data_IF_402918220831
#
_entry.id   IF_402918220831
#
_cell.length_a   1.000
_cell.length_b   1.000
_cell.length_c   1.000
_cell.angle_alpha   90.00
_cell.angle_beta   90.00
_cell.angle_gamma   90.00
#
_symmetry.space_group_name_H-M   'P 1'
#
loop_
_entity.id
_entity.type
_entity.pdbx_description
1 polymer ?
#
# COMPACT_ATOMS: atom_id res chain seq x y z
N UNK A 1 6.17 29.09 -39.63
CA UNK A 1 4.70 28.32 -39.25
C UNK A 1 4.39 28.63 -38.08
N UNK A 2 2.97 29.90 -38.44
CA UNK A 2 1.88 29.62 -37.04
C UNK A 2 0.79 28.57 -36.30
N UNK A 3 0.94 27.54 -37.16
CA UNK A 3 -0.02 26.53 -36.60
C UNK A 3 0.78 25.08 -37.95
N UNK A 4 0.76 24.32 -37.04
CA UNK A 4 0.92 22.50 -38.27
C UNK A 4 0.40 21.76 -37.61
N UNK A 5 -0.63 20.79 -38.90
CA UNK A 5 -1.24 19.68 -37.89
C UNK A 5 -0.77 18.50 -38.36
N UNK A 6 -0.72 17.34 -37.87
CA UNK A 6 -0.29 16.01 -38.44
C UNK A 6 0.85 16.02 -38.95
N UNK A 7 2.03 17.34 -38.90
CA UNK A 7 3.06 17.25 -39.46
C UNK A 7 4.20 16.89 -38.56
N UNK A 8 4.97 16.19 -39.10
CA UNK A 8 6.72 16.35 -38.68
C UNK A 8 7.54 16.98 -38.98
N UNK A 9 8.87 17.73 -37.93
CA UNK A 9 9.80 18.34 -38.46
C UNK A 9 10.66 17.20 -38.63
N UNK A 10 11.57 17.32 -39.77
CA UNK A 10 12.55 16.96 -40.08
C UNK A 10 14.03 17.31 -39.73
N UNK A 11 14.58 16.56 -39.52
CA UNK A 11 16.15 17.00 -39.16
C UNK A 11 17.11 17.93 -39.90
N UNK A 12 16.53 18.19 -41.36
CA UNK A 12 17.10 18.95 -42.64
C UNK A 12 16.10 20.11 -42.54
N UNK A 13 14.77 20.48 -41.55
CA UNK A 13 14.16 21.29 -41.47
C UNK A 13 12.80 21.26 -42.24
N UNK A 14 12.92 20.53 -42.88
CA UNK A 14 11.52 19.95 -43.87
C UNK A 14 10.25 19.51 -42.85
N UNK A 15 8.84 19.44 -43.67
CA UNK A 15 8.03 19.03 -43.03
C UNK A 15 7.48 17.73 -43.73
N UNK A 16 7.08 16.59 -42.92
CA UNK A 16 6.83 15.79 -43.43
C UNK A 16 5.08 15.36 -42.67
N UNK A 17 4.45 14.83 -43.65
CA UNK A 17 3.34 14.52 -42.86
C UNK A 17 3.33 12.92 -42.00
N UNK A 18 3.04 12.83 -41.33
CA UNK A 18 2.71 11.89 -40.47
C UNK A 18 1.88 10.78 -41.16
N UNK A 19 2.50 9.92 -40.29
CA UNK A 19 1.65 8.42 -41.37
C UNK A 19 0.87 8.46 -40.72
N UNK A 20 -0.59 8.02 -41.47
CA UNK A 20 -1.97 7.32 -40.44
C UNK A 20 -1.77 6.38 -39.89
N UNK A 21 -2.45 6.49 -38.77
CA UNK A 21 -3.07 5.53 -37.70
C UNK A 21 -4.06 4.04 -38.25
N UNK A 22 -3.47 3.17 -37.81
CA UNK A 22 -4.31 1.82 -37.86
C UNK A 22 -4.44 1.49 -36.56
N UNK A 23 -5.91 1.09 -36.48
CA UNK A 23 -6.94 0.40 -35.15
C UNK A 23 -6.08 -0.69 -35.15
N UNK A 24 -5.23 -1.66 -33.91
CA UNK A 24 -4.76 -2.64 -33.88
C UNK A 24 -5.34 -3.40 -32.82
N UNK A 25 -5.80 -2.73 -31.88
CA UNK A 25 -6.65 -3.76 -31.17
C UNK A 25 -7.79 -2.84 -30.65
N UNK A 26 -9.24 -3.23 -30.80
CA UNK A 26 -10.23 -2.33 -30.61
C UNK A 26 -10.39 -2.25 -28.73
N UNK A 27 -11.05 -1.09 -28.08
CA UNK A 27 -11.24 -1.42 -26.76
C UNK A 27 -10.99 -0.17 -25.85
N UNK A 28 -11.59 0.28 -24.69
CA UNK A 28 -11.59 1.43 -23.47
C UNK A 28 -9.79 1.37 -23.25
N UNK A 29 -8.87 1.59 -23.59
CA UNK A 29 -7.50 1.39 -23.21
C UNK A 29 -7.15 2.87 -23.10
N UNK A 30 -6.42 3.28 -21.27
CA UNK A 30 -6.02 4.47 -21.16
C UNK A 30 -4.75 3.92 -20.43
N UNK A 31 -3.67 5.14 -19.81
CA UNK A 31 -2.60 4.51 -18.50
C UNK A 31 -1.61 3.56 -19.24
N UNK A 32 -1.71 3.87 -20.74
CA UNK A 32 -0.03 2.76 -21.39
C UNK A 32 1.38 3.43 -20.93
N UNK A 33 1.99 2.63 -20.12
CA UNK A 33 3.17 2.87 -19.52
C UNK A 33 4.04 1.77 -19.66
N UNK A 34 5.41 2.32 -19.66
CA UNK A 34 6.47 1.29 -19.93
C UNK A 34 7.02 1.15 -18.71
N UNK A 35 7.60 0.44 -18.07
CA UNK A 35 8.69 0.24 -17.05
C UNK A 35 9.76 0.87 -16.87
N UNK A 36 10.84 1.48 -17.19
CA UNK A 36 12.21 1.93 -17.52
C UNK A 36 13.49 1.00 -17.10
N UNK A 37 12.89 0.10 -15.92
CA UNK A 37 13.56 -0.70 -15.38
C UNK A 37 13.63 -2.61 -16.10
N UNK A 38 12.12 -2.33 -15.81
CA UNK A 38 11.85 -4.30 -16.46
C UNK A 38 11.53 -3.85 -17.44
N UNK A 39 10.89 -3.03 -18.44
CA UNK A 39 10.72 -3.17 -19.65
C UNK A 39 8.94 -3.30 -19.58
N UNK A 40 8.69 -4.08 -19.06
CA UNK A 40 6.72 -4.21 -18.72
C UNK A 40 6.56 -3.23 -18.98
N UNK A 41 5.50 -3.45 -20.08
CA UNK A 41 4.37 -2.46 -20.22
C UNK A 41 3.17 -2.86 -19.45
N UNK A 42 2.30 -1.37 -19.15
CA UNK A 42 0.96 -1.42 -18.49
C UNK A 42 0.21 -0.88 -19.43
N UNK A 43 -1.28 -1.42 -18.92
CA UNK A 43 -2.31 -0.34 -19.77
C UNK A 43 -3.81 -1.34 -18.82
N UNK A 44 -4.35 0.13 -18.91
CA UNK A 44 -5.71 -0.02 -18.17
C UNK A 44 -6.49 -0.59 -19.74
N UNK A 45 -7.55 -1.36 -19.10
CA UNK A 45 -8.83 -1.49 -20.30
C UNK A 45 -10.13 -1.08 -19.16
N UNK A 46 -10.65 -0.21 -19.24
CA UNK A 46 -11.91 -0.29 -18.25
C UNK A 46 -11.20 0.17 -16.56
N UNK A 47 -11.61 -0.72 -15.97
CA UNK A 47 -10.92 -0.47 -14.34
C UNK A 47 -9.86 -1.32 -14.33
N UNK A 48 -9.77 -2.40 -15.37
CA UNK A 48 -8.68 -3.38 -15.61
C UNK A 48 -6.86 -3.39 -15.41
N UNK A 49 -6.19 -2.91 -14.59
CA UNK A 49 -4.56 -2.96 -14.88
C UNK A 49 -4.70 -3.66 -15.55
N UNK A 50 -3.96 -4.18 -16.74
CA UNK A 50 -2.87 -4.98 -17.31
C UNK A 50 -1.64 -5.48 -17.99
N UNK A 51 -0.81 -6.18 -17.91
CA UNK A 51 0.41 -6.41 -18.64
C UNK A 51 0.30 -6.48 -19.70
N UNK A 52 0.87 -5.57 -20.46
CA UNK A 52 0.77 -5.78 -22.26
C UNK A 52 1.83 -6.39 -22.38
N UNK A 53 1.78 -7.93 -23.37
CA UNK A 53 2.64 -8.48 -24.12
C UNK A 53 2.97 -8.11 -25.52
N UNK A 54 4.36 -8.56 -25.93
CA UNK A 54 4.63 -7.62 -27.41
C UNK A 54 3.61 -8.30 -28.52
N UNK A 55 2.51 -9.45 -28.60
CA UNK A 55 1.82 -9.85 -29.08
C UNK A 55 0.39 -8.93 -29.32
N UNK A 56 0.28 -8.27 -28.43
CA UNK A 56 -0.94 -7.48 -27.85
C UNK A 56 -1.81 -8.51 -26.85
N UNK A 57 -1.77 -9.74 -26.59
CA UNK A 57 -2.56 -9.94 -25.19
C UNK A 57 -2.37 -9.44 -23.94
N UNK A 58 -3.53 -9.45 -23.42
CA UNK A 58 -3.66 -8.60 -22.41
C UNK A 58 -3.74 -9.65 -20.87
N UNK A 59 -2.57 -9.42 -19.38
CA UNK A 59 -2.87 -10.04 -18.52
C UNK A 59 -3.39 -9.45 -17.16
N UNK A 60 -4.67 -9.47 -17.29
CA UNK A 60 -4.64 -9.03 -15.57
C UNK A 60 -3.87 -9.00 -14.54
N UNK A 61 -3.65 -7.90 -14.21
CA UNK A 61 -3.04 -7.97 -12.77
C UNK A 61 -3.38 -7.06 -11.52
N UNK A 62 -4.60 -6.02 -11.64
CA UNK A 62 -5.14 -5.39 -10.83
C UNK A 62 -5.92 -4.97 -11.12
N UNK A 63 -6.89 -4.72 -10.50
CA UNK A 63 -8.43 -4.13 -10.29
C UNK A 63 -8.48 -2.99 -9.89
N UNK A 64 -8.72 -2.00 -10.80
CA UNK A 64 -8.49 -0.22 -10.31
C UNK A 64 -9.97 0.02 -9.35
N UNK A 65 -9.81 1.21 -8.91
CA UNK A 65 -10.98 1.66 -8.17
C UNK A 65 -11.77 2.62 -8.88
N UNK A 66 -11.24 2.73 -10.58
CA UNK A 66 -12.46 3.54 -11.33
C UNK A 66 -11.63 3.11 -12.67
N UNK A 67 -12.48 3.80 -13.39
CA UNK A 67 -11.67 3.63 -15.19
C UNK A 67 -11.18 4.95 -15.01
N UNK A 68 -10.60 5.65 -14.49
CA UNK A 68 -10.28 7.14 -14.45
C UNK A 68 -8.79 6.75 -15.17
N UNK A 69 -7.91 7.78 -15.59
CA UNK A 69 -6.31 7.96 -16.07
C UNK A 69 -5.75 6.99 -14.70
N UNK A 70 -4.84 6.26 -14.80
CA UNK A 70 -3.73 6.21 -13.39
C UNK A 70 -2.26 6.87 -13.94
N UNK A 71 -1.67 7.20 -13.43
CA UNK A 71 0.09 7.65 -13.14
C UNK A 71 0.50 6.35 -13.07
N UNK A 72 1.89 6.01 -12.75
CA UNK A 72 2.86 5.16 -12.55
C UNK A 72 4.19 6.22 -12.63
N UNK A 73 4.46 5.19 -11.41
CA UNK A 73 6.10 5.02 -11.28
C UNK A 73 6.66 3.92 -10.88
N UNK A 74 7.98 3.59 -11.22
CA UNK A 74 9.15 2.54 -10.73
C UNK A 74 9.67 3.48 -9.42
N UNK A 75 9.76 2.46 -8.38
CA UNK A 75 10.67 2.53 -7.26
C UNK A 75 10.63 1.53 -6.73
N UNK A 76 12.21 1.01 -5.84
CA UNK A 76 12.39 -0.36 -5.80
C UNK A 76 12.28 -1.40 -6.30
N UNK A 77 11.94 -1.58 -7.48
CA UNK A 77 12.02 -2.72 -8.04
C UNK A 77 10.71 -3.12 -8.41
N UNK A 78 9.82 -2.18 -8.22
CA UNK A 78 8.12 -2.18 -8.09
C UNK A 78 7.16 -1.63 -8.82
N UNK A 79 6.38 -1.65 -9.80
CA UNK A 79 5.48 -0.32 -10.45
C UNK A 79 4.63 0.17 -9.82
N UNK A 80 4.23 1.33 -9.39
CA UNK A 80 3.04 1.80 -8.69
C UNK A 80 2.55 2.26 -9.02
N UNK A 81 1.30 2.46 -8.94
CA UNK A 81 0.18 3.08 -9.37
C UNK A 81 -0.88 3.17 -8.68
N UNK A 82 -2.05 4.26 -8.95
CA UNK A 82 -2.80 4.89 -8.07
C UNK A 82 -3.87 2.95 -7.63
N UNK A 83 -3.17 3.25 -5.84
CA UNK A 83 -3.96 2.32 -4.77
C UNK A 83 -3.54 1.29 -4.89
N UNK A 84 -2.31 0.41 -5.53
CA UNK A 84 -1.68 -0.21 -5.88
C UNK A 84 0.09 -0.80 -6.41
N UNK A 85 0.52 -2.09 -6.39
CA UNK A 85 1.67 -1.76 -6.99
C UNK A 85 1.95 -3.07 -7.78
N UNK A 86 2.42 -2.92 -8.43
CA UNK A 86 2.86 -4.58 -9.17
C UNK A 86 4.40 -5.21 -8.72
N UNK A 87 4.59 -6.03 -8.46
CA UNK A 87 5.60 -6.21 -7.50
C UNK A 87 7.08 -7.45 -8.71
N UNK A 88 6.56 -7.79 -9.71
CA UNK A 88 7.06 -8.33 -11.08
C UNK A 88 6.66 -9.77 -10.72
N UNK A 89 5.66 -9.70 -10.11
CA UNK A 89 4.67 -11.38 -9.89
C UNK A 89 3.30 -11.21 -10.41
N UNK A 90 2.70 -10.29 -9.27
CA UNK A 90 0.94 -9.91 -9.44
C UNK A 90 0.93 -8.36 -8.68
N UNK A 91 0.03 -8.11 -9.08
CA UNK A 91 -0.96 -6.74 -8.57
C UNK A 91 -1.16 -7.11 -7.09
N UNK A 92 -0.63 -5.77 -5.57
CA UNK A 92 -1.31 -5.74 -4.56
C UNK A 92 -1.41 -4.57 -4.23
N UNK A 93 -2.63 -4.35 -3.98
CA UNK A 93 -2.50 -3.36 -2.79
C UNK A 93 -1.88 -2.57 -2.10
N UNK A 94 -1.92 -1.34 -2.56
CA UNK A 94 -0.93 -0.11 -1.38
C UNK A 94 -1.55 -0.31 -0.20
N UNK A 95 -0.62 -0.91 0.76
CA UNK A 95 -0.98 -0.55 2.02
C UNK A 95 -1.71 -1.64 2.79
N UNK A 96 -1.79 -2.14 4.27
CA UNK A 96 -2.12 -2.78 4.40
C UNK A 96 -3.42 -2.41 5.83
N UNK A 97 -4.48 -2.89 5.65
CA UNK A 97 -5.70 -2.12 6.02
C UNK A 97 -5.10 -2.60 7.92
N UNK A 98 -5.33 -1.28 8.86
CA UNK A 98 -5.19 -1.85 10.29
C UNK A 98 -6.27 -2.44 10.67
N UNK A 99 -5.93 -3.70 11.48
CA UNK A 99 -6.82 -4.73 11.60
C UNK A 99 -7.90 -4.13 13.25
N UNK A 100 -9.14 -4.29 12.65
CA UNK A 100 -10.20 -4.15 14.16
C UNK A 100 -10.25 -5.33 15.17
N UNK A 101 -10.07 -5.02 16.73
CA UNK A 101 -9.95 -6.03 17.93
C UNK A 101 -11.15 -5.52 18.91
N UNK A 102 -11.56 -6.37 19.61
CA UNK A 102 -11.83 -6.23 20.59
C UNK A 102 -11.00 -7.47 21.62
N UNK A 103 -10.85 -6.75 22.54
CA UNK A 103 -10.11 -6.90 24.20
C UNK A 103 -10.69 -7.43 25.25
N UNK A 104 -10.94 -8.29 25.92
CA UNK A 104 -11.61 -9.04 27.26
C UNK A 104 -10.33 -9.03 27.85
N UNK A 105 -10.74 -8.73 29.46
CA UNK A 105 -9.65 -9.37 30.44
C UNK A 105 -10.07 -11.03 30.92
N UNK A 106 -8.96 -11.65 30.95
CA UNK A 106 -8.96 -13.00 31.47
C UNK A 106 -7.79 -13.08 32.47
N UNK A 107 -8.12 -14.31 33.32
CA UNK A 107 -7.06 -14.73 33.76
C UNK A 107 -6.10 -15.41 33.25
N UNK A 108 -4.70 -14.97 34.05
CA UNK A 108 -3.70 -14.61 33.30
C UNK A 108 -1.61 -14.72 34.07
N UNK A 109 -1.01 -14.47 33.70
CA UNK A 109 0.22 -15.04 34.40
C UNK A 109 1.17 -13.35 34.41
N UNK A 110 0.43 -12.28 33.82
CA UNK A 110 1.04 -11.31 34.15
C UNK A 110 0.55 -10.41 35.68
N UNK A 111 1.31 -9.63 35.82
CA UNK A 111 1.31 -8.16 37.28
C UNK A 111 0.00 -7.97 36.82
N UNK A 112 -0.74 -7.82 38.03
CA UNK A 112 -1.75 -6.82 38.04
C UNK A 112 -1.50 -5.29 37.86
N UNK A 113 -2.16 -4.91 36.48
CA UNK A 113 -1.86 -3.63 36.02
C UNK A 113 -3.08 -2.93 34.80
N UNK A 114 -2.75 -1.63 34.46
CA UNK A 114 -3.53 -1.12 33.99
C UNK A 114 -2.38 -1.55 32.24
N UNK A 115 -2.39 -2.68 30.96
CA UNK A 115 -1.72 -2.08 29.79
C UNK A 115 -2.40 -1.53 28.66
N UNK A 116 -1.23 -1.10 28.04
CA UNK A 116 -1.66 -1.06 26.39
C UNK A 116 -1.73 -1.88 25.81
N UNK A 117 -2.78 -1.89 24.74
CA UNK A 117 -3.10 -3.04 23.60
C UNK A 117 -3.41 -2.25 22.03
N UNK A 118 -2.40 -2.58 21.52
CA UNK A 118 -2.45 -2.20 20.20
C UNK A 118 -2.16 -3.41 19.15
N UNK A 119 -2.85 -3.43 17.64
CA UNK A 119 -2.23 -4.30 17.12
C UNK A 119 -2.02 -4.25 15.17
N UNK A 120 -1.24 -4.58 14.79
CA UNK A 120 -0.84 -4.60 13.52
C UNK A 120 -1.19 -5.48 12.51
N UNK A 121 -1.45 -5.45 11.00
CA UNK A 121 -1.80 -6.87 10.12
C UNK A 121 -0.03 -6.59 9.51
N UNK A 122 -0.15 -7.77 9.08
CA UNK A 122 1.37 -8.07 7.94
C UNK A 122 0.17 -8.88 7.51
N UNK A 123 0.52 -8.66 5.46
CA UNK A 123 0.61 -9.24 4.57
C UNK A 123 0.92 -10.81 4.14
N UNK A 124 0.94 -11.25 3.04
CA UNK A 124 2.11 -12.02 2.85
C UNK A 124 3.26 -12.05 1.74
N UNK A 125 3.28 -10.17 1.45
CA UNK A 125 4.62 -9.63 0.95
C UNK A 125 5.60 -9.05 2.49
N UNK A 126 5.04 -9.19 3.83
CA UNK A 126 5.77 -8.56 5.18
C UNK A 126 5.84 -7.19 5.39
N UNK A 127 4.78 -6.87 4.93
CA UNK A 127 4.58 -5.25 4.95
C UNK A 127 3.32 -4.93 5.67
N UNK A 128 3.69 -4.12 7.28
CA UNK A 128 2.88 -4.41 8.17
C UNK A 128 2.20 -2.88 7.76
N UNK A 129 1.17 -3.08 8.31
CA UNK A 129 0.39 -1.97 8.80
C UNK A 129 0.14 -0.74 9.31
N UNK A 130 -0.19 0.17 9.69
CA UNK A 130 -0.58 1.34 10.73
C UNK A 130 -1.05 0.51 12.19
N UNK A 131 -0.78 1.09 13.39
CA UNK A 131 -1.24 0.67 14.14
C UNK A 131 -2.52 0.91 14.98
N UNK A 132 -3.13 -0.15 15.43
CA UNK A 132 -4.74 -0.09 15.56
C UNK A 132 -4.31 1.12 16.88
N UNK A 133 -5.79 1.58 17.32
CA UNK A 133 -5.52 2.72 18.39
C UNK A 133 -5.53 2.18 19.56
N UNK A 134 -4.85 2.04 20.57
CA UNK A 134 -4.10 1.49 21.84
C UNK A 134 -5.44 1.52 22.66
N UNK A 135 -5.91 0.56 22.88
CA UNK A 135 -7.12 0.17 24.19
C UNK A 135 -6.07 0.09 25.41
N UNK A 136 -6.86 0.26 26.27
CA UNK A 136 -6.57 0.53 27.76
C UNK A 136 -7.26 -0.54 28.80
N UNK A 137 -6.47 -1.78 29.37
CA UNK A 137 -7.42 -2.78 29.70
C UNK A 137 -6.18 -2.81 31.05
N UNK A 138 -7.37 -3.20 32.17
CA UNK A 138 -6.94 -3.47 33.22
C UNK A 138 -7.02 -5.08 33.88
N UNK A 139 -5.90 -6.08 34.07
CA UNK A 139 -6.16 -7.53 34.05
C UNK A 139 -5.07 -7.96 34.94
N UNK A 140 -4.63 -9.26 34.12
CA UNK A 140 -4.00 -10.19 34.52
C UNK A 140 -3.28 -11.06 33.48
N UNK A 141 -4.16 -10.95 32.12
CA UNK A 141 -4.30 -11.53 31.15
C UNK A 141 -5.42 -10.89 30.40
N UNK A 142 -5.09 -11.00 28.66
CA UNK A 142 -6.38 -10.40 28.01
C UNK A 142 -6.98 -11.76 26.74
N UNK A 143 -7.74 -11.44 26.13
CA UNK A 143 -7.94 -12.04 25.00
C UNK A 143 -8.49 -10.93 24.02
N UNK A 144 -8.09 -11.27 22.79
CA UNK A 144 -8.00 -10.77 21.40
C UNK A 144 -8.93 -11.27 21.01
N UNK A 145 -10.08 -10.87 20.20
CA UNK A 145 -10.97 -11.48 19.31
C UNK A 145 -10.90 -10.31 18.10
N UNK A 146 -10.43 -11.43 16.96
CA UNK A 146 -10.43 -10.19 15.32
C UNK A 146 -11.26 -10.87 14.78
N UNK A 147 -11.52 -9.82 13.74
CA UNK A 147 -12.46 -9.87 12.72
C UNK A 147 -11.81 -11.06 11.94
N UNK A 148 -12.98 -11.83 11.31
CA UNK A 148 -12.43 -13.05 10.19
C UNK A 148 -12.21 -12.00 8.71
N UNK A 149 -11.36 -12.61 7.99
CA UNK A 149 -10.24 -12.33 6.76
C UNK A 149 -9.52 -11.70 6.77
N UNK A 150 -9.19 -11.50 8.51
CA UNK A 150 -7.66 -10.37 8.47
C UNK A 150 -6.45 -11.01 8.30
N UNK A 151 -5.79 -10.84 7.51
CA UNK A 151 -3.85 -10.89 7.25
C UNK A 151 -3.31 -11.44 8.71
N UNK A 152 -1.80 -12.22 8.98
CA UNK A 152 -1.36 -12.48 9.81
C UNK A 152 -1.52 -11.26 10.64
N UNK A 153 -1.64 -11.49 12.12
CA UNK A 153 -1.32 -10.30 12.97
C UNK A 153 -0.73 -10.02 13.98
N UNK A 154 0.00 -8.82 14.20
CA UNK A 154 1.27 -8.68 15.55
C UNK A 154 0.35 -7.80 16.49
N UNK A 155 0.23 -8.53 17.98
CA UNK A 155 -0.26 -7.83 18.46
C UNK A 155 1.18 -7.37 20.07
N UNK A 156 1.21 -5.72 20.20
CA UNK A 156 1.85 -5.09 20.86
C UNK A 156 1.10 -4.91 22.08
N UNK A 157 2.13 -5.23 23.16
CA UNK A 157 1.60 -4.77 24.61
C UNK A 157 2.71 -3.87 25.67
N UNK A 158 2.34 -2.74 26.09
CA UNK A 158 2.68 -1.97 26.95
C UNK A 158 3.48 -3.16 28.38
N UNK A 159 4.52 -2.88 29.41
CA UNK A 159 4.17 -3.47 30.94
C UNK A 159 3.01 -2.43 31.41
N UNK A 160 2.99 -3.20 32.72
CA UNK A 160 1.84 -2.93 33.59
C UNK A 160 2.36 -1.27 34.11
N UNK A 161 1.24 -0.31 33.78
CA UNK A 161 1.42 0.91 33.83
C UNK A 161 2.41 1.59 32.78
N UNK A 162 2.98 0.80 31.93
CA UNK A 162 3.65 1.14 30.84
C UNK A 162 3.44 2.00 29.66
N UNK A 163 4.00 2.74 28.93
CA UNK A 163 3.79 3.50 27.54
C UNK A 163 3.85 3.07 26.68
N UNK A 164 5.32 2.09 26.49
CA UNK A 164 5.62 1.40 25.49
C UNK A 164 5.03 0.25 24.57
N UNK A 165 5.53 0.15 23.60
CA UNK A 165 4.42 -0.82 23.50
C UNK A 165 5.73 -1.83 23.18
N UNK A 166 5.74 -3.06 23.04
CA UNK A 166 6.43 -4.19 22.34
C UNK A 166 5.63 -5.53 21.98
N UNK A 167 6.04 -5.79 20.88
CA UNK A 167 5.61 -7.12 20.25
C UNK A 167 4.96 -8.42 21.96
N UNK A 168 4.37 -8.85 21.67
CA UNK A 168 3.73 -9.89 22.47
C UNK A 168 3.70 -11.03 21.93
N UNK A 169 2.77 -10.65 20.21
CA UNK A 169 3.19 -12.19 19.42
C UNK A 169 2.19 -12.02 17.57
N UNK A 170 2.70 -12.92 17.31
CA UNK A 170 2.09 -12.72 16.25
C UNK A 170 1.60 -13.89 15.84
N UNK A 171 0.43 -13.25 15.18
CA UNK A 171 -0.73 -14.43 14.94
C UNK A 171 -0.82 -15.09 13.26
N UNK A 172 -1.08 -15.87 13.33
CA UNK A 172 -1.55 -16.32 11.53
C UNK A 172 -2.29 -15.99 10.91
N UNK A 173 -2.81 -15.66 10.05
CA UNK A 173 -3.83 -15.49 9.46
C UNK A 173 -4.95 -16.35 9.83
N UNK A 174 -6.03 -16.10 9.16
CA UNK A 174 -7.14 -16.93 10.05
C UNK A 174 -7.30 -17.12 11.43
N UNK A 175 -6.78 -17.19 12.37
CA UNK A 175 -7.08 -16.82 13.78
C UNK A 175 -8.19 -16.00 14.30
N UNK A 176 -8.59 -16.30 14.96
CA UNK A 176 -9.85 -14.89 14.99
C UNK A 176 -9.81 -14.94 16.88
N UNK A 177 -9.03 -15.64 17.20
CA UNK A 177 -8.76 -15.52 18.75
C UNK A 177 -7.32 -15.64 19.27
N UNK A 178 -6.97 -14.85 20.31
CA UNK A 178 -5.61 -15.17 21.08
C UNK A 178 -5.39 -14.69 22.34
N UNK A 179 -4.83 -15.29 23.13
CA UNK A 179 -4.60 -14.89 24.87
C UNK A 179 -3.40 -14.64 24.99
N UNK A 180 -3.02 -13.53 25.61
CA UNK A 180 -1.66 -12.73 26.37
C UNK A 180 -1.69 -12.84 27.76
N UNK A 181 -1.04 -14.28 28.27
CA UNK A 181 -0.70 -14.29 29.02
C UNK A 181 0.88 -14.12 29.85
N UNK A 182 1.31 -13.54 29.60
CA UNK A 182 2.77 -13.54 29.54
C UNK A 182 3.30 -12.15 29.10
N UNK A 183 4.35 -11.69 30.02
CA UNK A 183 4.94 -10.53 28.93
C UNK A 183 5.50 -10.53 27.50
N UNK A 184 5.30 -9.24 27.04
CA UNK A 184 5.93 -9.00 25.95
C UNK A 184 7.78 -9.17 26.00
N UNK A 185 8.56 -9.52 25.12
CA UNK A 185 9.80 -9.51 24.91
C UNK A 185 10.70 -9.03 23.55
N UNK A 186 9.47 -9.27 22.42
CA UNK A 186 9.73 -8.63 20.78
C UNK A 186 9.99 -7.35 21.00
N UNK A 187 10.37 -7.01 19.54
CA UNK A 187 10.51 -5.35 19.22
C UNK A 187 9.65 -4.15 19.18
N UNK A 188 10.14 -3.24 19.42
CA UNK A 188 9.09 -1.82 19.45
C UNK A 188 8.03 -1.91 18.65
N UNK A 189 6.89 -1.45 19.14
CA UNK A 189 5.97 -0.81 17.78
C UNK A 189 6.77 0.09 17.24
N UNK A 190 6.91 0.48 15.83
CA UNK A 190 7.39 1.99 15.40
C UNK A 190 6.37 2.12 13.90
N UNK A 191 5.01 1.65 13.99
CA UNK A 191 3.51 1.84 13.16
C UNK A 191 2.79 2.63 13.76
N UNK A 192 2.97 2.74 14.86
CA UNK A 192 1.68 4.03 15.80
C UNK A 192 1.64 4.95 14.85
N UNK A 193 0.47 5.17 14.85
CA UNK A 193 0.13 6.35 14.38
C UNK A 193 0.41 6.66 12.87
N UNK A 194 0.69 5.33 12.53
CA UNK A 194 0.62 5.99 10.55
C UNK A 194 -0.86 5.11 10.42
N UNK A 195 -0.98 5.06 9.09
CA UNK A 195 -1.60 5.25 8.04
C UNK A 195 -1.57 4.75 7.16
N UNK A 196 -2.19 3.38 5.79
CA UNK A 196 -1.96 3.37 4.30
C UNK A 196 -1.96 4.97 3.63
N UNK A 197 -0.79 4.40 2.60
CA UNK A 197 -0.79 6.09 1.83
C UNK A 197 -1.75 6.15 1.26
N UNK A 198 -2.39 7.55 0.83
CA UNK A 198 -3.68 7.90 0.38
C UNK A 198 -3.47 7.35 -1.04
N UNK A 199 -4.54 6.84 -1.85
CA UNK A 199 -5.00 7.00 -2.87
C UNK A 199 -4.92 8.37 -3.58
N UNK A 200 -4.13 8.63 -4.91
CA UNK A 200 -4.18 9.74 -5.86
C UNK A 200 -3.93 9.53 -7.51
N UNK A 201 -3.95 10.71 -7.86
CA UNK A 201 -3.98 11.17 -9.55
C UNK A 201 -2.45 10.58 -9.44
N UNK A 202 -1.88 11.27 -8.92
CA UNK A 202 -0.29 11.67 -9.54
C UNK A 202 0.37 10.73 -8.11
N UNK A 203 1.70 9.75 -8.83
CA UNK A 203 2.37 8.90 -7.98
C UNK A 203 4.05 9.23 -8.68
N UNK A 204 4.55 9.50 -7.77
CA UNK A 204 6.30 9.50 -7.84
C UNK A 204 6.99 8.60 -6.56
N UNK A 205 8.37 8.39 -7.21
CA UNK A 205 9.44 7.67 -6.02
C UNK A 205 10.04 8.76 -6.18
N UNK A 206 11.13 9.12 -4.91
CA UNK A 206 11.76 9.91 -4.76
C UNK A 206 12.59 10.00 -3.26
N UNK A 207 13.80 10.30 -3.06
CA UNK A 207 14.31 10.24 -2.01
C UNK A 207 14.23 9.15 -1.05
N UNK A 208 13.56 7.82 -1.22
CA UNK A 208 13.56 7.08 -0.37
C UNK A 208 12.11 6.58 -0.10
N UNK A 209 11.33 8.04 -0.74
CA UNK A 209 9.54 7.79 -0.16
C UNK A 209 8.82 7.83 -1.64
N UNK A 210 7.46 7.10 -1.90
CA UNK A 210 6.18 7.62 -2.67
C UNK A 210 5.79 8.86 -2.30
N UNK A 211 5.69 9.56 -3.18
CA UNK A 211 4.94 10.70 -3.06
C UNK A 211 3.78 10.95 -3.97
N UNK A 212 2.47 11.07 -3.30
CA UNK A 212 1.27 11.02 -4.12
C UNK A 212 0.03 12.70 -4.38
N UNK A 213 -0.26 13.27 -5.22
CA UNK A 213 -0.74 14.11 -5.15
C UNK A 213 -3.00 13.49 -5.50
N UNK A 214 -3.01 13.91 -4.43
CA UNK A 214 -4.59 13.83 -3.65
C UNK A 214 -5.40 15.52 -3.71
N UNK A 215 -5.84 15.55 -5.07
CA UNK A 215 -6.57 16.85 -4.43
C UNK A 215 -5.53 18.02 -4.80
N UNK A 216 -5.20 18.77 -3.47
CA UNK A 216 -4.69 20.31 -3.45
C UNK A 216 -3.54 19.81 -2.69
N UNK A 217 -3.13 18.59 -2.07
CA UNK A 217 -2.45 17.88 -1.00
C UNK A 217 -1.43 17.04 -1.89
N UNK A 218 0.08 17.00 -1.37
CA UNK A 218 0.84 16.11 -1.84
C UNK A 218 1.03 15.44 -0.25
N UNK A 219 0.67 14.42 -0.71
CA UNK A 219 1.27 13.43 0.53
C UNK A 219 2.84 12.49 0.07
N UNK A 220 3.20 12.17 0.95
CA UNK A 220 4.81 11.02 1.20
C UNK A 220 4.57 10.41 2.34
N UNK A 221 5.04 8.57 2.11
CA UNK A 221 5.26 7.97 2.41
C UNK A 221 6.26 8.25 3.60
N UNK A 222 6.22 6.97 4.81
CA UNK A 222 7.71 6.62 5.82
C UNK A 222 8.59 6.57 4.58
N UNK A 223 9.95 6.61 4.95
CA UNK A 223 11.28 6.40 4.71
C UNK A 223 11.17 5.06 4.29
N UNK A 224 11.58 4.45 2.61
CA UNK A 224 11.27 3.11 2.84
C UNK A 224 10.23 1.94 3.11
N UNK A 225 8.68 2.81 3.37
CA UNK A 225 8.24 2.25 3.75
C UNK A 225 7.12 2.41 3.02
N UNK A 226 6.86 2.31 1.76
CA UNK A 226 6.15 3.26 0.25
C UNK A 226 4.40 3.13 0.73
N UNK A 227 4.62 1.80 1.70
CA UNK A 227 2.56 1.46 2.10
C UNK A 227 2.09 2.47 3.08
N UNK A 228 2.83 2.99 4.22
CA UNK A 228 2.72 3.82 4.92
C UNK A 228 3.09 4.89 4.59
N UNK A 229 2.22 5.80 5.79
CA UNK A 229 1.89 7.39 5.92
C UNK A 229 2.03 8.17 7.20
N UNK A 230 2.29 9.25 7.55
CA UNK A 230 1.88 9.94 8.94
C UNK A 230 0.84 10.80 8.42
N UNK A 231 -0.63 10.59 8.71
CA UNK A 231 -1.11 11.76 8.40
C UNK A 231 -1.17 13.24 9.53
N UNK A 232 -0.30 13.40 10.15
CA UNK A 232 0.42 14.18 11.43
C UNK A 232 1.32 15.44 10.52
N UNK A 233 2.06 14.75 9.39
CA UNK A 233 3.16 15.16 8.90
C UNK A 233 3.59 14.98 7.84
N UNK A 234 2.98 13.93 6.99
CA UNK A 234 3.29 13.39 5.84
C UNK A 234 2.57 13.61 4.38
N UNK A 235 1.97 15.09 4.43
CA UNK A 235 2.11 15.96 3.52
C UNK A 235 2.50 17.43 3.33
N UNK A 236 2.05 18.36 2.22
CA UNK A 236 2.38 19.55 2.17
C UNK A 236 1.46 20.12 1.56
#
# INVERSE_FOLDING_TARGET
VRAAVNVDLTADGSFRRRPGYRLVKPGEYHSLWRNPVSGQVFVAEGAVLNVLSPDLSLTPVFELDSPEPTDFCEYNGNTYFRGGYYDGKRGRPLGVPTPSVTIEPVAGGLPQGRYGIALTAVNDAGEESGASRVQFVEGTGFRLHIQSNTPAVRAYITDGHGEQLRLAWEMPAGLLSYQITSPAAGDWLTSGGLEPLPKGQIIRGHGGRLYVAKGDMLCFSEPLRPHLWNPGYGFV
#
